data_IF_519237808677
#
_entry.id   IF_519237808677
#
_cell.length_a   1.000
_cell.length_b   1.000
_cell.length_c   1.000
_cell.angle_alpha   90.00
_cell.angle_beta   90.00
_cell.angle_gamma   90.00
#
_symmetry.space_group_name_H-M   'P 1'
#
loop_
_entity.id
_entity.type
_entity.pdbx_description
1 polymer ?
#
# COMPACT_ATOMS: atom_id res chain seq x y z
N UNK A 1 -2.27 2.87 25.34
CA UNK A 1 -3.22 1.89 24.22
C UNK A 1 -1.76 0.89 24.05
N UNK A 2 -2.69 -0.39 23.66
CA UNK A 2 -1.29 -1.52 23.46
C UNK A 2 -1.24 -1.48 22.24
N UNK A 3 0.40 -1.34 21.95
CA UNK A 3 1.26 -1.05 20.48
C UNK A 3 0.76 -2.69 20.17
N UNK A 4 -0.06 -2.98 18.89
CA UNK A 4 -0.57 -4.38 18.69
C UNK A 4 0.84 -4.75 17.88
N UNK A 5 1.20 -5.76 18.30
CA UNK A 5 2.22 -6.53 17.42
C UNK A 5 1.86 -6.71 16.38
N UNK A 6 3.30 -6.84 15.52
CA UNK A 6 3.31 -7.42 14.09
C UNK A 6 2.30 -8.72 14.14
N UNK A 7 1.47 -9.02 12.79
CA UNK A 7 0.63 -10.03 13.02
C UNK A 7 1.91 -11.56 11.91
N UNK A 8 2.07 -12.49 12.73
CA UNK A 8 2.68 -13.90 12.45
C UNK A 8 1.39 -14.62 11.58
N UNK A 9 2.39 -15.14 10.32
CA UNK A 9 1.51 -16.04 9.81
C UNK A 9 1.49 -17.60 10.41
N UNK A 10 0.15 -17.93 10.88
CA UNK A 10 0.43 -19.32 11.33
C UNK A 10 1.45 -20.40 10.87
N UNK A 11 1.30 -20.75 9.57
CA UNK A 11 2.10 -21.57 8.87
C UNK A 11 3.63 -21.34 8.78
N UNK A 12 4.47 -20.28 8.56
CA UNK A 12 5.62 -20.13 8.08
C UNK A 12 6.02 -18.61 9.23
N UNK A 13 5.74 -18.60 10.34
CA UNK A 13 5.78 -17.72 11.81
C UNK A 13 6.58 -16.43 10.87
N UNK A 14 6.48 -16.83 9.91
CA UNK A 14 6.88 -15.03 9.03
C UNK A 14 5.86 -13.59 9.17
N UNK A 15 5.99 -12.44 9.91
CA UNK A 15 5.71 -11.57 9.62
C UNK A 15 5.63 -11.02 8.01
N UNK A 16 4.15 -10.62 7.45
CA UNK A 16 3.90 -9.98 5.97
C UNK A 16 4.53 -8.28 6.85
N UNK A 17 5.50 -8.09 5.47
CA UNK A 17 5.91 -6.43 4.89
C UNK A 17 4.79 -5.52 5.73
N UNK A 18 3.29 -5.95 4.59
CA UNK A 18 2.76 -5.36 5.11
C UNK A 18 2.03 -4.93 6.37
N UNK A 19 2.51 -6.24 7.05
CA UNK A 19 1.37 -5.72 8.86
C UNK A 19 2.61 -4.91 9.65
N UNK A 20 3.81 -4.43 9.15
CA UNK A 20 4.76 -3.94 9.41
C UNK A 20 4.72 -2.28 8.72
N UNK A 21 4.59 -2.18 7.69
CA UNK A 21 4.80 -0.95 7.10
C UNK A 21 3.59 -0.10 6.86
N UNK A 22 2.04 -1.18 6.61
CA UNK A 22 1.16 -0.43 6.42
C UNK A 22 0.36 -0.02 7.19
N UNK A 23 0.67 0.07 8.49
CA UNK A 23 0.43 0.99 9.55
C UNK A 23 0.41 2.43 9.73
N UNK A 24 -0.29 2.92 10.07
CA UNK A 24 -0.11 4.46 10.09
C UNK A 24 1.47 5.32 10.64
N UNK A 25 2.48 4.59 11.20
CA UNK A 25 2.76 5.18 12.15
C UNK A 25 4.15 4.05 11.41
N UNK A 26 3.75 3.52 10.31
CA UNK A 26 4.80 3.17 8.99
C UNK A 26 6.37 2.02 9.90
N UNK A 27 5.33 1.28 10.68
CA UNK A 27 6.51 0.47 11.96
C UNK A 27 6.85 1.01 12.71
N UNK A 28 6.69 2.78 13.07
CA UNK A 28 7.34 3.23 14.15
C UNK A 28 7.38 2.57 15.31
N UNK A 29 6.10 1.97 16.06
CA UNK A 29 5.80 1.83 17.02
C UNK A 29 5.74 0.22 17.35
N UNK A 30 6.91 -0.29 16.51
CA UNK A 30 7.28 -1.94 16.37
C UNK A 30 9.04 -1.91 16.43
N UNK A 31 9.72 -0.73 16.63
CA UNK A 31 10.60 -0.35 17.27
C UNK A 31 11.21 -1.30 18.46
N UNK A 32 12.07 -2.19 18.41
CA UNK A 32 12.33 -2.87 19.35
C UNK A 32 11.74 -4.38 19.54
N UNK A 33 10.88 -4.98 18.56
CA UNK A 33 10.25 -6.11 18.48
C UNK A 33 10.79 -6.90 17.64
N UNK A 34 11.48 -8.15 17.84
CA UNK A 34 11.94 -9.21 17.11
C UNK A 34 10.93 -9.61 15.43
N UNK A 35 11.11 -9.95 14.60
CA UNK A 35 9.98 -10.50 13.59
C UNK A 35 11.05 -11.09 12.35
N UNK A 36 10.20 -12.25 12.21
CA UNK A 36 10.95 -12.97 11.04
C UNK A 36 10.46 -12.61 9.87
N UNK A 37 11.06 -12.17 8.42
CA UNK A 37 10.32 -11.86 7.38
C UNK A 37 10.44 -12.84 5.96
N UNK A 38 10.12 -12.79 5.19
CA UNK A 38 10.43 -13.97 4.64
C UNK A 38 10.22 -13.25 2.68
N UNK A 39 10.67 -13.05 1.89
CA UNK A 39 10.57 -12.24 0.16
C UNK A 39 11.45 -12.48 -0.92
N UNK A 40 12.25 -11.59 -1.38
CA UNK A 40 13.04 -11.49 -2.59
C UNK A 40 13.79 -10.56 -2.27
N UNK A 41 15.16 -10.39 -2.30
CA UNK A 41 15.78 -9.05 -2.77
C UNK A 41 15.64 -8.20 -3.82
N UNK A 42 14.64 -7.50 -3.81
CA UNK A 42 14.98 -6.55 -4.96
C UNK A 42 15.90 -5.55 -5.26
N UNK A 43 16.81 -4.83 -4.48
CA UNK A 43 18.37 -4.55 -4.86
C UNK A 43 19.06 -4.49 -3.11
N UNK A 44 20.14 -4.79 -3.54
CA UNK A 44 21.24 -4.67 -2.81
C UNK A 44 22.63 -3.99 -2.36
N UNK A 45 22.81 -3.50 -1.61
CA UNK A 45 24.17 -2.46 -1.59
C UNK A 45 25.50 -2.70 -0.34
N UNK A 46 26.92 -2.52 -0.59
CA UNK A 46 27.56 -2.44 0.48
C UNK A 46 27.78 -1.35 1.06
N UNK A 47 28.02 -1.22 2.19
CA UNK A 47 28.33 -0.02 2.75
C UNK A 47 29.77 0.14 3.65
N UNK A 48 30.24 1.21 4.50
CA UNK A 48 31.10 0.94 5.01
C UNK A 48 32.31 0.17 4.81
N UNK A 49 32.90 -0.42 3.64
CA UNK A 49 33.98 -0.88 2.71
C UNK A 49 33.48 -2.52 3.37
N UNK A 50 32.42 -2.66 3.07
CA UNK A 50 32.13 -4.48 3.37
C UNK A 50 31.57 -4.67 4.83
N UNK A 51 31.93 -3.98 5.44
CA UNK A 51 31.22 -4.15 6.92
C UNK A 51 29.81 -4.87 7.26
N UNK A 52 28.68 -3.97 6.04
CA UNK A 52 27.61 -4.56 6.05
C UNK A 52 27.06 -4.20 5.11
N UNK A 53 26.09 -4.68 4.77
CA UNK A 53 24.93 -4.37 3.72
C UNK A 53 23.55 -4.01 3.85
N UNK A 54 23.10 -3.22 2.62
CA UNK A 54 21.87 -2.90 2.80
C UNK A 54 20.64 -3.76 2.03
N UNK A 55 20.03 -4.61 1.92
CA UNK A 55 19.00 -4.90 1.37
C UNK A 55 17.71 -4.25 1.48
N UNK A 56 17.00 -4.00 0.17
CA UNK A 56 15.86 -3.86 0.17
C UNK A 56 14.56 -5.30 -0.52
N UNK A 57 13.63 -5.76 0.64
CA UNK A 57 12.96 -6.86 0.76
C UNK A 57 11.66 -6.56 0.38
N UNK A 58 10.98 -7.46 -0.32
CA UNK A 58 9.71 -7.31 -0.98
C UNK A 58 9.06 -8.78 -0.77
N UNK A 59 7.80 -8.95 -0.36
CA UNK A 59 7.31 -10.28 0.04
C UNK A 59 6.30 -10.61 -0.66
N UNK A 60 5.57 -9.15 -1.59
CA UNK A 60 4.34 -9.30 -2.72
C UNK A 60 3.02 -8.68 -1.71
N UNK A 61 3.35 -8.33 -0.57
CA UNK A 61 2.11 -8.37 0.45
C UNK A 61 1.88 -6.85 0.19
N UNK A 62 2.84 -6.11 -0.17
CA UNK A 62 2.56 -4.56 0.09
C UNK A 62 3.79 -3.89 -1.44
N UNK A 63 3.57 -2.89 -1.64
CA UNK A 63 4.19 -2.19 -3.14
C UNK A 63 6.01 -1.34 -2.22
N UNK A 64 5.82 -1.44 -1.14
CA UNK A 64 6.87 -0.60 -0.10
C UNK A 64 7.48 -2.05 -0.08
N UNK A 65 9.14 -1.64 0.14
CA UNK A 65 10.08 -2.37 0.31
C UNK A 65 10.74 -2.26 1.39
N UNK A 66 10.71 -3.31 2.46
CA UNK A 66 11.35 -3.35 4.05
C UNK A 66 13.32 -2.98 3.73
N UNK A 67 13.52 -1.87 4.34
CA UNK A 67 15.11 -2.16 4.43
C UNK A 67 15.31 -2.72 5.47
N UNK A 68 16.61 -3.71 5.35
CA UNK A 68 17.27 -4.65 6.12
C UNK A 68 19.14 -4.36 5.91
N UNK A 69 19.00 -4.52 7.08
CA UNK A 69 20.58 -4.29 7.77
C UNK A 69 21.76 -5.52 7.86
N UNK A 70 22.10 -6.41 6.77
CA UNK A 70 23.06 -7.75 7.44
C UNK A 70 24.29 -7.40 7.49
N UNK A 71 24.92 -7.65 8.49
CA UNK A 71 26.50 -7.27 8.89
C UNK A 71 27.19 -8.74 8.35
N UNK A 72 28.40 -7.90 8.02
CA UNK A 72 29.12 -9.20 7.51
C UNK A 72 29.44 -10.36 8.09
N UNK A 73 29.53 -10.18 9.13
CA UNK A 73 29.78 -11.55 10.45
C UNK A 73 28.45 -12.30 10.59
N UNK A 74 27.17 -11.48 9.93
CA UNK A 74 26.30 -12.76 10.08
C UNK A 74 25.97 -13.20 8.87
N UNK A 75 26.03 -12.74 7.75
CA UNK A 75 26.13 -13.03 6.28
C UNK A 75 26.21 -12.04 4.83
N UNK A 76 26.52 -12.98 3.99
CA UNK A 76 27.35 -11.53 2.79
C UNK A 76 26.04 -11.05 2.02
N UNK A 77 26.43 -10.10 1.27
CA UNK A 77 25.61 -9.68 0.25
C UNK A 77 24.49 -10.89 -0.29
N UNK A 78 23.33 -10.83 -0.56
CA UNK A 78 22.96 -11.72 -1.67
C UNK A 78 22.30 -10.99 -2.96
N UNK A 79 22.74 -11.57 -3.95
CA UNK A 79 22.27 -10.78 -5.37
C UNK A 79 20.86 -10.68 -5.42
N UNK A 80 20.36 -9.73 -5.91
CA UNK A 80 19.09 -9.35 -6.53
C UNK A 80 18.01 -10.43 -7.01
N UNK A 81 16.77 -10.62 -6.95
CA UNK A 81 16.23 -12.14 -7.20
C UNK A 81 15.92 -12.69 -5.85
N UNK A 82 16.93 -13.26 -5.15
CA UNK A 82 16.96 -13.98 -3.98
C UNK A 82 16.42 -14.51 -3.39
N UNK A 83 15.46 -15.48 -2.82
CA UNK A 83 15.11 -15.35 -1.66
C UNK A 83 15.15 -15.53 -0.79
N UNK A 84 14.96 -15.04 0.78
CA UNK A 84 15.41 -14.92 1.97
C UNK A 84 14.40 -15.03 2.81
N UNK A 85 14.57 -15.70 3.63
CA UNK A 85 13.85 -15.95 5.58
C UNK A 85 14.76 -15.39 6.50
N UNK A 86 14.56 -14.22 7.23
CA UNK A 86 15.30 -13.24 7.96
C UNK A 86 14.47 -13.25 9.09
N UNK A 87 15.93 -13.24 10.32
CA UNK A 87 14.69 -12.95 11.63
C UNK A 87 16.28 -11.60 12.14
N UNK A 88 15.76 -10.70 12.54
CA UNK A 88 16.25 -9.25 13.07
C UNK A 88 15.18 -8.76 14.04
N UNK A 89 16.12 -6.93 14.61
CA UNK A 89 15.24 -6.71 15.36
C UNK A 89 15.09 -5.35 14.42
N UNK A 90 13.73 -5.47 14.39
CA UNK A 90 13.35 -3.74 14.08
C UNK A 90 13.93 -2.46 14.85
N UNK A 91 14.70 -1.63 14.06
CA UNK A 91 15.16 -0.13 14.70
C UNK A 91 14.62 0.61 14.19
N UNK A 92 14.37 1.79 14.62
CA UNK A 92 15.10 3.28 14.15
C UNK A 92 16.01 3.23 13.43
N UNK A 93 15.80 4.24 12.06
CA UNK A 93 17.48 4.54 11.08
C UNK A 93 18.12 5.57 11.77
N UNK A 94 19.03 5.23 11.31
CA UNK A 94 19.67 7.08 11.85
C UNK A 94 19.41 8.08 11.33
N UNK A 95 19.47 9.38 11.92
CA UNK A 95 18.76 10.42 11.84
C UNK A 95 19.01 10.88 10.55
N UNK A 96 18.60 11.36 9.33
CA UNK A 96 18.05 11.58 7.75
C UNK A 96 17.69 10.49 7.05
N UNK A 97 17.50 9.46 7.83
CA UNK A 97 17.27 8.34 6.81
C UNK A 97 15.68 8.64 6.22
N UNK A 98 15.41 8.49 4.80
CA UNK A 98 14.29 8.54 4.63
C UNK A 98 13.36 7.01 4.79
N UNK A 99 13.76 6.10 5.29
CA UNK A 99 12.86 4.86 5.76
C UNK A 99 13.18 5.39 7.36
N UNK A 100 11.00 4.81 7.65
CA UNK A 100 10.72 4.67 8.49
C UNK A 100 11.22 4.05 9.81
N UNK A 101 11.81 2.95 9.49
CA UNK A 101 12.25 1.46 9.95
C UNK A 101 13.09 0.64 9.04
N UNK A 102 14.16 0.12 9.93
CA UNK A 102 14.65 -0.85 9.38
C UNK A 102 15.07 -2.22 10.04
N UNK A 103 15.52 -3.46 9.89
CA UNK A 103 15.51 -4.72 10.09
C UNK A 103 16.91 -5.08 10.25
N UNK A 104 17.45 -4.94 11.57
CA UNK A 104 19.05 -5.28 11.79
C UNK A 104 18.97 -6.76 11.96
N UNK A 105 19.26 -7.52 10.77
CA UNK A 105 19.54 -9.31 11.34
C UNK A 105 20.29 -9.76 12.42
N UNK A 106 19.68 -10.49 12.78
CA UNK A 106 20.44 -11.58 13.53
C UNK A 106 20.71 -12.46 13.25
N UNK A 107 19.92 -13.25 12.57
CA UNK A 107 19.70 -14.91 12.20
C UNK A 107 19.95 -14.71 10.57
N UNK A 108 19.73 -15.96 9.86
CA UNK A 108 19.63 -16.10 8.38
C UNK A 108 19.22 -17.56 8.83
N UNK A 109 17.77 -17.63 8.29
CA UNK A 109 17.01 -18.75 8.24
C UNK A 109 17.51 -19.81 6.92
N UNK A 110 17.41 -19.01 5.84
CA UNK A 110 17.33 -19.25 4.35
C UNK A 110 17.59 -18.43 3.54
N UNK A 111 18.46 -18.74 2.34
CA UNK A 111 18.44 -18.63 1.44
C UNK A 111 18.58 -19.06 0.14
N UNK A 112 17.51 -18.52 -0.42
CA UNK A 112 17.79 -19.33 -2.30
C UNK A 112 18.25 -18.83 -3.10
N UNK A 113 19.78 -18.73 -3.72
CA UNK A 113 20.09 -18.31 -4.86
C UNK A 113 19.76 -18.20 -5.70
N UNK A 114 20.26 -17.13 -6.19
CA UNK A 114 19.90 -16.54 -7.70
C UNK A 114 21.05 -16.22 -8.65
N UNK A 115 21.63 -16.71 -9.74
CA UNK A 115 22.41 -16.58 -11.06
C UNK A 115 22.09 -15.43 -11.69
N UNK A 116 22.76 -14.34 -10.97
CA UNK A 116 22.51 -13.01 -10.95
C UNK A 116 22.89 -12.86 -12.32
N UNK A 117 23.64 -13.09 -13.23
CA UNK A 117 23.92 -12.95 -14.58
C UNK A 117 22.67 -13.32 -15.59
N UNK A 118 21.59 -14.21 -14.94
CA UNK A 118 20.57 -14.45 -15.83
C UNK A 118 19.16 -14.10 -15.30
N UNK A 119 19.40 -13.38 -14.18
CA UNK A 119 18.05 -12.93 -13.46
C UNK A 119 17.45 -11.81 -14.02
N UNK A 120 16.01 -11.92 -14.92
CA UNK A 120 16.01 -10.74 -16.02
C UNK A 120 15.63 -9.60 -15.68
N UNK A 121 15.03 -9.31 -14.58
CA UNK A 121 14.20 -8.26 -13.78
C UNK A 121 15.17 -6.72 -13.41
N UNK A 122 15.47 -6.17 -14.53
CA UNK A 122 16.34 -4.87 -13.90
C UNK A 122 15.33 -3.97 -12.76
N UNK A 123 16.24 -3.03 -11.72
CA UNK A 123 15.37 -2.03 -11.18
C UNK A 123 14.47 -0.93 -11.65
N UNK A 124 14.84 -0.73 -13.32
CA UNK A 124 14.25 0.19 -14.15
C UNK A 124 12.57 -0.55 -14.18
N UNK A 125 11.97 0.87 -15.17
CA UNK A 125 10.81 0.10 -15.47
C UNK A 125 10.29 -0.70 -16.68
N UNK A 126 9.81 -1.51 -16.35
CA UNK A 126 9.95 -3.11 -17.61
C UNK A 126 8.63 -2.32 -18.35
N UNK A 127 8.16 -2.82 -19.64
CA UNK A 127 7.57 -2.92 -20.26
C UNK A 127 6.55 -4.47 -20.25
N UNK A 128 4.92 -4.05 -20.62
CA UNK A 128 4.52 -5.35 -20.12
C UNK A 128 4.69 -6.22 -21.02
N UNK A 129 4.92 -5.63 -22.46
CA UNK A 129 5.57 -7.13 -23.60
C UNK A 129 6.70 -7.93 -23.05
N UNK A 130 7.90 -7.45 -22.26
CA UNK A 130 8.56 -7.86 -21.79
C UNK A 130 8.71 -8.91 -20.68
N UNK A 131 7.36 -8.40 -19.54
CA UNK A 131 7.28 -9.19 -18.54
C UNK A 131 6.53 -10.95 -19.29
N UNK A 132 5.89 -10.83 -20.49
CA UNK A 132 5.30 -12.13 -20.93
C UNK A 132 6.41 -13.52 -21.26
N UNK A 133 7.60 -12.56 -21.36
CA UNK A 133 8.47 -13.50 -21.51
C UNK A 133 9.05 -14.78 -19.73
N UNK A 134 8.97 -13.72 -18.85
CA UNK A 134 8.89 -14.19 -17.55
C UNK A 134 7.95 -13.90 -16.36
N UNK A 135 6.83 -15.33 -17.25
CA UNK A 135 5.52 -14.86 -16.45
C UNK A 135 5.57 -15.63 -14.79
N UNK A 136 6.44 -16.47 -14.94
CA UNK A 136 6.42 -16.96 -13.03
C UNK A 136 7.32 -16.00 -12.51
N UNK A 137 7.82 -14.68 -12.92
CA UNK A 137 8.27 -13.84 -12.27
C UNK A 137 7.81 -12.39 -12.26
N UNK A 138 6.36 -12.42 -13.33
CA UNK A 138 5.59 -11.17 -13.45
C UNK A 138 4.99 -10.28 -12.05
N UNK A 139 4.89 -11.41 -10.54
CA UNK A 139 4.27 -11.46 -9.36
C UNK A 139 5.20 -10.21 -8.87
N UNK A 140 6.96 -10.65 -9.09
CA UNK A 140 7.73 -9.93 -8.30
C UNK A 140 7.82 -8.10 -9.17
N UNK A 141 6.94 -7.99 -9.49
CA UNK A 141 7.09 -6.35 -10.19
C UNK A 141 5.91 -5.47 -9.41
N UNK A 142 6.18 -4.27 -9.80
CA UNK A 142 5.51 -3.05 -8.75
C UNK A 142 4.06 -3.02 -9.72
N UNK A 143 4.22 -3.02 -10.83
CA UNK A 143 3.24 -2.59 -12.29
C UNK A 143 2.61 -3.78 -12.05
N UNK A 144 3.00 -5.61 -11.99
CA UNK A 144 1.90 -6.47 -12.12
C UNK A 144 1.26 -6.55 -10.73
N UNK A 145 1.74 -6.08 -9.79
CA UNK A 145 1.25 -6.23 -8.27
C UNK A 145 0.04 -4.91 -8.21
N UNK A 146 0.38 -3.44 -8.83
CA UNK A 146 -0.75 -3.10 -9.11
C UNK A 146 -1.88 -3.34 -9.96
N UNK A 147 -1.82 -3.96 -10.89
CA UNK A 147 -2.95 -4.99 -11.82
C UNK A 147 -3.75 -5.75 -10.90
N UNK A 148 -2.99 -6.92 -10.37
CA UNK A 148 -3.35 -7.88 -9.49
C UNK A 148 -4.15 -7.09 -8.39
N UNK A 149 -3.47 -6.27 -7.68
CA UNK A 149 -4.48 -5.23 -6.60
C UNK A 149 -5.69 -4.89 -7.12
N UNK A 150 -5.64 -4.61 -8.67
CA UNK A 150 -7.11 -3.86 -9.14
C UNK A 150 -7.91 -4.44 -8.99
N UNK A 151 -7.43 -5.98 -9.52
CA UNK A 151 -8.18 -6.51 -9.84
C UNK A 151 -9.25 -7.58 -8.69
N UNK A 152 -8.35 -7.66 -7.79
CA UNK A 152 -8.91 -7.99 -6.67
C UNK A 152 -9.99 -7.19 -5.48
N UNK A 153 -9.58 -6.51 -5.66
CA UNK A 153 -10.26 -4.88 -5.41
C UNK A 153 -11.41 -4.91 -6.10
N UNK A 154 -11.94 -5.02 -7.41
CA UNK A 154 -13.09 -5.10 -8.46
C UNK A 154 -13.50 -6.42 -8.25
N UNK A 155 -12.90 -7.43 -7.88
CA UNK A 155 -13.61 -8.97 -7.72
C UNK A 155 -14.76 -8.64 -6.43
N UNK A 156 -13.63 -8.25 -5.32
CA UNK A 156 -13.94 -7.84 -3.87
C UNK A 156 -14.99 -7.31 -3.98
N UNK A 157 -15.04 -5.95 -4.71
CA UNK A 157 -16.44 -4.80 -4.72
C UNK A 157 -17.50 -5.59 -5.48
N UNK A 158 -17.31 -6.29 -6.29
CA UNK A 158 -18.65 -7.09 -7.21
C UNK A 158 -19.12 -8.14 -6.23
N UNK A 159 -17.91 -8.54 -5.67
CA UNK A 159 -19.07 -9.59 -4.21
C UNK A 159 -19.74 -9.35 -3.64
N UNK A 160 -18.91 -7.70 -2.97
CA UNK A 160 -19.88 -7.09 -1.93
C UNK A 160 -21.52 -6.72 -2.29
N UNK A 161 -21.08 -6.34 -3.83
CA UNK A 161 -22.39 -5.76 -4.00
C UNK A 161 -23.56 -6.51 -4.07
N UNK A 162 -23.05 -8.16 -4.48
CA UNK A 162 -23.66 -9.48 -4.92
C UNK A 162 -24.60 -9.71 -3.20
N UNK A 163 -23.70 -9.84 -2.27
CA UNK A 163 -23.53 -10.18 -0.81
C UNK A 163 -25.04 -9.17 -0.19
N UNK A 164 -24.26 -8.14 -0.55
CA UNK A 164 -24.86 -6.67 0.06
C UNK A 164 -25.85 -5.92 -1.30
N UNK A 165 -26.68 -6.22 -2.10
CA UNK A 165 -27.34 -5.66 -3.01
C UNK A 165 -27.43 -4.43 -2.67
N UNK A 166 -27.68 -3.15 -3.30
CA UNK A 166 -27.43 -2.10 -3.29
C UNK A 166 -29.27 -1.91 -2.92
N UNK A 167 -29.54 -1.58 -1.47
CA UNK A 167 -31.03 -1.41 -1.33
C UNK A 167 -31.61 -0.79 -2.20
N UNK A 168 -32.97 -1.06 -3.09
CA UNK A 168 -33.73 -0.64 -3.96
C UNK A 168 -33.91 0.91 -3.28
N UNK A 169 -33.85 1.15 -1.77
CA UNK A 169 -34.20 2.61 -1.05
C UNK A 169 -33.26 3.25 -1.65
N UNK A 170 -31.66 2.39 -1.39
CA UNK A 170 -30.62 3.64 -1.73
C UNK A 170 -30.46 4.53 -3.28
N UNK A 171 -30.94 3.60 -4.30
CA UNK A 171 -30.84 3.84 -5.25
C UNK A 171 -32.04 4.88 -5.48
N UNK A 172 -33.52 4.37 -4.96
CA UNK A 172 -34.50 5.59 -5.19
C UNK A 172 -34.49 6.88 -4.17
N UNK A 173 -33.33 7.02 -3.19
CA UNK A 173 -32.86 7.87 -2.62
C UNK A 173 -32.07 8.81 -3.39
N UNK A 174 -31.24 8.54 -4.14
CA UNK A 174 -30.19 8.83 -5.00
C UNK A 174 -31.30 9.65 -6.18
N UNK A 175 -32.50 8.85 -6.87
CA UNK A 175 -33.10 9.70 -7.37
C UNK A 175 -34.02 10.37 -7.18
N UNK A 176 -34.73 10.70 -6.14
CA UNK A 176 -35.42 11.69 -5.30
C UNK A 176 -34.48 13.10 -5.41
N UNK A 177 -33.47 12.91 -4.73
CA UNK A 177 -31.99 13.70 -4.65
C UNK A 177 -31.50 14.66 -5.96
N UNK A 178 -32.32 13.90 -7.09
CA UNK A 178 -31.57 14.77 -8.38
C UNK A 178 -32.86 15.09 -8.73
N UNK A 179 -33.88 14.77 -8.38
CA UNK A 179 -35.08 15.42 -8.60
C UNK A 179 -35.57 16.63 -8.12
N UNK A 180 -34.96 16.48 -6.90
CA UNK A 180 -34.78 17.89 -5.48
C UNK A 180 -33.88 18.98 -6.31
N UNK A 181 -32.67 18.67 -6.69
CA UNK A 181 -31.44 19.90 -7.63
C UNK A 181 -32.22 19.95 -8.87
N UNK A 182 -33.41 19.07 -9.60
CA UNK A 182 -33.54 19.60 -11.29
C UNK A 182 -34.80 20.61 -11.09
N UNK A 183 -35.48 20.55 -9.51
CA UNK A 183 -36.47 21.28 -9.56
C UNK A 183 -36.39 22.20 -9.02
N UNK A 184 -34.74 22.53 -8.27
CA UNK A 184 -34.17 23.92 -7.45
C UNK A 184 -33.61 24.69 -8.81
N UNK A 185 -32.72 23.84 -9.82
CA UNK A 185 -32.50 24.52 -10.83
C UNK A 185 -33.96 25.78 -11.83
N UNK A 186 -34.42 24.37 -11.90
CA UNK A 186 -35.85 24.91 -13.05
C UNK A 186 -36.60 26.94 -11.66
N UNK A 187 -36.39 26.46 -11.04
CA UNK A 187 -36.50 27.47 -10.36
C UNK A 187 -35.76 28.65 -10.15
N UNK A 188 -34.59 28.36 -9.80
CA UNK A 188 -33.71 29.48 -10.50
C UNK A 188 -33.31 30.14 -11.80
N UNK A 189 -33.67 29.02 -12.70
CA UNK A 189 -33.75 29.10 -14.32
C UNK A 189 -34.88 30.69 -14.22
N UNK A 190 -35.97 30.31 -13.58
CA UNK A 190 -37.15 30.98 -13.84
C UNK A 190 -37.59 32.36 -13.25
N UNK A 191 -36.07 32.33 -12.16
CA UNK A 191 -35.99 33.20 -11.49
C UNK A 191 -35.07 34.61 -11.91
N UNK A 192 -34.64 34.13 -13.20
CA UNK A 192 -33.82 35.01 -13.78
C UNK A 192 -32.70 35.26 -12.96
N UNK A 193 -32.34 34.48 -12.10
CA UNK A 193 -31.41 34.84 -11.02
C UNK A 193 -30.19 34.81 -11.99
N UNK A 194 -29.35 35.52 -11.87
CA UNK A 194 -28.12 36.01 -11.89
C UNK A 194 -26.85 34.98 -10.85
N UNK A 195 -26.27 34.01 -11.89
CA UNK A 195 -25.47 33.12 -11.18
C UNK A 195 -24.40 33.00 -10.35
N UNK A 196 -24.24 34.34 -9.82
CA UNK A 196 -23.21 34.54 -8.90
C UNK A 196 -23.37 33.97 -7.09
N UNK A 197 -24.54 33.75 -6.83
CA UNK A 197 -24.62 33.89 -5.49
C UNK A 197 -24.63 32.23 -4.52
N UNK A 198 -24.19 31.27 -5.74
CA UNK A 198 -24.70 29.78 -5.13
C UNK A 198 -22.96 29.08 -5.17
N UNK A 199 -22.60 29.52 -5.04
CA UNK A 199 -20.81 29.40 -5.21
C UNK A 199 -20.21 29.40 -3.55
N UNK A 200 -21.07 29.54 -2.84
CA UNK A 200 -20.76 29.97 -1.12
C UNK A 200 -22.12 29.79 -0.17
N UNK A 201 -23.22 29.08 -0.83
CA UNK A 201 -23.44 28.67 0.34
C UNK A 201 -23.37 26.96 0.32
N UNK A 202 -22.85 26.81 2.28
CA UNK A 202 -22.46 26.14 2.89
C UNK A 202 -23.46 24.84 2.17
N UNK A 203 -22.64 23.74 2.15
CA UNK A 203 -23.75 22.53 1.76
C UNK A 203 -23.52 21.94 3.37
N UNK A 204 -24.60 22.05 3.89
CA UNK A 204 -24.75 21.12 5.14
C UNK A 204 -23.76 19.76 4.92
N UNK A 205 -23.27 19.48 6.17
CA UNK A 205 -22.31 18.31 6.00
C UNK A 205 -23.34 17.40 5.65
N UNK A 206 -23.10 16.23 4.59
CA UNK A 206 -24.71 15.29 4.39
C UNK A 206 -23.17 14.24 6.06
N UNK A 207 -24.31 13.81 6.95
CA UNK A 207 -23.97 13.06 7.96
C UNK A 207 -24.63 12.26 6.75
N UNK A 208 -23.66 11.16 6.92
CA UNK A 208 -23.74 9.48 6.21
C UNK A 208 -24.65 8.64 7.37
N UNK A 209 -25.95 8.98 6.97
CA UNK A 209 -26.43 7.38 7.68
C UNK A 209 -26.29 6.51 7.51
N UNK A 210 -25.31 6.05 7.45
CA UNK A 210 -25.03 4.42 7.53
C UNK A 210 -24.86 3.94 9.09
N UNK A 211 -25.84 3.09 8.78
CA UNK A 211 -26.35 2.24 11.01
C UNK A 211 -25.44 2.57 11.62
N UNK A 212 -26.22 2.77 12.78
CA UNK A 212 -25.23 3.09 14.09
C UNK A 212 -24.07 2.41 14.27
N UNK A 213 -22.69 2.99 15.08
CA UNK A 213 -21.90 3.24 15.94
C UNK A 213 -20.46 3.85 14.89
N UNK A 214 -20.55 5.20 15.30
CA UNK A 214 -19.41 5.90 15.08
C UNK A 214 -18.62 5.79 16.09
N UNK A 215 -17.33 5.21 15.66
CA UNK A 215 -16.33 5.71 16.38
C UNK A 215 -15.37 6.30 14.91
N UNK A 216 -14.69 7.80 15.49
CA UNK A 216 -14.33 8.52 14.06
C UNK A 216 -13.09 8.19 12.87
N UNK A 217 -13.24 8.04 12.47
CA UNK A 217 -12.09 8.40 11.34
C UNK A 217 -12.86 9.38 10.15
N UNK A 218 -12.38 10.14 9.63
CA UNK A 218 -12.69 11.42 8.50
C UNK A 218 -12.13 10.65 7.35
N UNK A 219 -13.37 10.52 6.77
CA UNK A 219 -13.66 10.05 5.36
C UNK A 219 -13.10 10.88 4.06
N UNK A 220 -11.79 10.30 3.15
CA UNK A 220 -11.36 11.17 2.30
C UNK A 220 -12.31 11.01 0.91
N UNK A 221 -13.08 12.29 0.46
CA UNK A 221 -13.63 12.51 -0.80
C UNK A 221 -12.61 11.79 -2.23
N UNK A 222 -13.03 11.22 -3.13
CA UNK A 222 -13.10 10.98 -4.38
C UNK A 222 -11.68 11.78 -5.09
N UNK A 223 -11.82 13.29 -4.49
CA UNK A 223 -10.70 14.42 -5.08
C UNK A 223 -9.49 13.95 -3.83
N UNK A 224 -9.49 13.43 -3.23
CA UNK A 224 -8.51 13.58 -2.14
C UNK A 224 -7.64 12.16 -1.98
N UNK A 225 -8.29 10.75 -2.76
CA UNK A 225 -7.71 9.89 -3.67
C UNK A 225 -6.68 10.52 -4.81
N UNK A 226 -7.15 11.43 -5.71
CA UNK A 226 -6.90 11.50 -6.89
C UNK A 226 -5.20 12.71 -6.31
N UNK A 227 -5.26 13.37 -5.42
CA UNK A 227 -4.32 14.01 -5.18
C UNK A 227 -3.14 13.54 -4.49
N UNK A 228 -3.78 12.27 -3.51
CA UNK A 228 -2.57 11.46 -3.11
C UNK A 228 -1.71 10.63 -3.57
N UNK A 229 -2.39 10.45 -5.12
CA UNK A 229 -1.49 9.76 -6.12
C UNK A 229 -0.71 10.84 -6.90
N UNK A 230 -0.64 12.00 -7.24
CA UNK A 230 0.22 12.65 -7.97
C UNK A 230 -0.09 13.08 -9.38
N UNK A 231 -1.12 13.07 -9.64
CA UNK A 231 -1.70 12.44 -11.16
C UNK A 231 -2.77 13.77 -11.75
N UNK A 232 -2.40 14.95 -11.32
CA UNK A 232 -2.73 16.17 -11.34
C UNK A 232 -1.39 17.10 -11.18
N UNK A 233 -0.44 17.85 -12.46
CA UNK A 233 -0.08 18.83 -12.64
C UNK A 233 -0.61 19.45 -13.34
N UNK A 234 -1.13 20.92 -12.30
CA UNK A 234 -1.65 21.68 -13.02
C UNK A 234 -0.50 23.12 -13.92
N UNK A 235 -0.92 23.09 -15.10
CA UNK A 235 -0.07 24.06 -15.19
C UNK A 235 -0.21 25.62 -14.93
#
# INVERSE_FOLDING_TARGET
MSLAAAHEMQFSQRVPIKSILGRPDKGAGLVGQRVRIGGWVKTGREADKGAFAFLEVNDGSCPVNLQVLVKAHVYKLVSTGASVHLEGLLKSPPEGSKQSIELDIERVINVGTVDAAKYPLPKTKLMLEFLRDFVHLRPRTNTMFQVTTLMNDAEKSAKDLKDNPLIEDAVKSGEILLQEKDEALNKLKAADAKWKVIVNADVPSVAFIHSGRLSGQKTRTRQDIFLSFGWLNPK
#
